data_IF_156343895903
#
_entry.id   IF_156343895903
#
_cell.length_a   1.000
_cell.length_b   1.000
_cell.length_c   1.000
_cell.angle_alpha   90.00
_cell.angle_beta   90.00
_cell.angle_gamma   90.00
#
_symmetry.space_group_name_H-M   'P 1'
#
loop_
_entity.id
_entity.type
_entity.pdbx_description
1 polymer ?
#
# COMPACT_ATOMS: atom_id res chain seq x y z
N UNK A 1 7.08 24.82 52.19
CA UNK A 1 6.50 23.21 51.66
C UNK A 1 6.74 23.11 50.22
N UNK A 2 6.83 22.02 50.33
CA UNK A 2 7.41 21.27 49.05
C UNK A 2 5.68 20.38 48.63
N UNK A 3 5.74 20.45 47.54
CA UNK A 3 4.53 19.85 46.59
C UNK A 3 5.28 18.95 45.72
N UNK A 4 4.40 18.05 46.46
CA UNK A 4 4.90 16.37 45.91
C UNK A 4 4.23 16.18 44.66
N UNK A 5 5.01 16.59 43.18
CA UNK A 5 4.11 16.16 41.90
C UNK A 5 4.15 14.45 41.89
N UNK A 6 2.96 14.62 42.03
CA UNK A 6 2.46 12.80 41.74
C UNK A 6 2.69 12.87 40.13
N UNK A 7 3.93 11.94 39.76
CA UNK A 7 4.31 10.96 38.72
C UNK A 7 3.04 9.97 38.83
N UNK A 8 1.97 9.89 38.31
CA UNK A 8 1.47 8.76 37.59
C UNK A 8 2.17 8.06 37.04
N UNK A 9 3.07 7.09 37.73
CA UNK A 9 3.63 6.02 36.70
C UNK A 9 2.29 4.94 36.14
N UNK A 10 2.22 5.55 34.63
CA UNK A 10 1.61 4.44 33.32
C UNK A 10 2.22 3.81 33.49
N UNK A 11 2.00 2.67 34.35
CA UNK A 11 2.37 1.05 34.12
C UNK A 11 1.44 0.41 33.34
N UNK A 12 2.40 0.93 32.00
CA UNK A 12 1.52 0.29 30.64
C UNK A 12 2.14 -1.12 30.59
N UNK A 13 1.45 -1.91 31.34
CA UNK A 13 0.95 -3.37 30.74
C UNK A 13 1.07 -3.67 29.14
N UNK A 14 2.28 -3.12 28.59
CA UNK A 14 1.74 -3.14 26.80
C UNK A 14 1.01 -4.89 26.12
N UNK A 15 0.12 -4.49 26.53
CA UNK A 15 -1.07 -5.24 25.30
C UNK A 15 -0.36 -6.31 24.31
N UNK A 16 -0.20 -7.47 24.86
CA UNK A 16 0.41 -8.39 23.31
C UNK A 16 -1.02 -8.54 22.20
N UNK A 17 -0.73 -8.39 21.40
CA UNK A 17 -2.06 -8.14 20.36
C UNK A 17 -1.74 -8.56 19.06
N UNK A 18 -3.11 -9.85 18.61
CA UNK A 18 -2.85 -10.04 17.48
C UNK A 18 -3.47 -8.95 15.96
N UNK A 19 -2.23 -9.01 15.40
CA UNK A 19 -2.66 -7.86 14.68
C UNK A 19 -2.40 -8.46 13.41
N UNK A 20 -3.44 -7.87 12.06
CA UNK A 20 -3.72 -8.41 10.57
C UNK A 20 -3.02 -7.33 9.79
N UNK A 21 -2.34 -7.73 9.06
CA UNK A 21 -1.92 -6.61 8.03
C UNK A 21 -2.09 -6.66 6.87
N UNK A 22 -3.28 -5.90 6.04
CA UNK A 22 -3.07 -6.87 4.36
C UNK A 22 -2.57 -5.97 3.21
N UNK A 23 -1.69 -6.23 2.35
CA UNK A 23 -0.91 -5.68 1.46
C UNK A 23 -1.06 -5.87 -0.16
N UNK A 24 -1.80 -5.54 -0.46
CA UNK A 24 -1.95 -5.84 -2.33
C UNK A 24 -0.80 -5.45 -3.18
N UNK A 25 -0.12 -3.95 -3.18
CA UNK A 25 0.41 -3.98 -3.97
C UNK A 25 2.13 -3.60 -3.56
N UNK A 26 3.07 -3.05 -4.18
CA UNK A 26 3.70 -3.40 -3.95
C UNK A 26 4.39 -1.86 -3.34
N UNK A 27 3.99 -0.73 -3.64
CA UNK A 27 3.74 0.43 -2.77
C UNK A 27 3.45 0.57 -1.09
N UNK A 28 2.46 -0.24 -1.02
CA UNK A 28 1.61 -1.16 0.13
C UNK A 28 2.79 -1.81 0.82
N UNK A 29 3.42 -2.87 0.61
CA UNK A 29 4.64 -3.73 0.98
C UNK A 29 5.54 -2.70 1.78
N UNK A 30 5.82 -1.77 0.60
CA UNK A 30 7.24 -1.10 1.08
C UNK A 30 6.61 0.38 2.28
N UNK A 31 5.19 0.60 2.21
CA UNK A 31 4.98 1.15 2.82
C UNK A 31 5.41 0.58 4.66
N UNK A 32 4.41 -0.55 4.71
CA UNK A 32 4.30 -1.43 5.84
C UNK A 32 5.77 -2.26 6.33
N UNK A 33 6.31 -2.56 5.20
CA UNK A 33 7.66 -2.80 6.23
C UNK A 33 8.07 -2.43 7.41
N UNK A 34 8.60 -1.26 7.56
CA UNK A 34 9.22 -0.56 9.00
C UNK A 34 7.67 -1.04 10.04
N UNK A 35 6.30 -0.56 9.92
CA UNK A 35 5.53 -0.70 10.36
C UNK A 35 5.31 -2.16 10.77
N UNK A 36 5.44 -3.27 10.40
CA UNK A 36 5.58 -4.68 10.11
C UNK A 36 6.61 -4.84 11.62
N UNK A 37 8.01 -4.46 11.11
CA UNK A 37 9.57 -4.79 11.75
C UNK A 37 9.23 -3.75 13.15
N UNK A 38 8.50 -2.96 13.81
CA UNK A 38 8.34 -2.00 14.91
C UNK A 38 7.26 -3.07 15.01
N UNK A 39 5.99 -3.43 15.15
CA UNK A 39 5.20 -4.23 15.83
C UNK A 39 5.25 -5.80 16.07
N UNK A 40 5.83 -6.03 15.17
CA UNK A 40 6.45 -7.63 15.45
C UNK A 40 7.46 -7.98 16.72
N UNK A 41 8.05 -6.57 16.88
CA UNK A 41 8.82 -6.80 18.16
C UNK A 41 8.27 -7.15 19.60
N UNK A 42 6.95 -6.79 19.70
CA UNK A 42 5.97 -6.51 20.28
C UNK A 42 5.03 -7.09 20.42
N UNK A 43 4.34 -7.42 19.16
CA UNK A 43 2.97 -8.10 18.99
C UNK A 43 2.83 -9.35 18.20
N UNK A 44 2.17 -10.31 17.87
CA UNK A 44 1.81 -11.13 16.63
C UNK A 44 1.47 -10.91 15.36
N UNK A 45 2.17 -10.69 14.51
CA UNK A 45 1.76 -9.82 13.43
C UNK A 45 1.49 -10.65 12.20
N UNK A 46 0.40 -11.07 11.48
CA UNK A 46 -0.15 -11.70 10.34
C UNK A 46 0.05 -10.53 8.89
N UNK A 47 0.76 -11.11 7.94
CA UNK A 47 0.73 -10.07 6.88
C UNK A 47 -0.21 -10.99 5.70
N UNK A 48 -0.63 -10.34 5.09
CA UNK A 48 -1.36 -11.01 4.34
C UNK A 48 -1.58 -10.47 2.49
N UNK A 49 -1.91 -11.21 1.57
CA UNK A 49 -1.87 -10.32 0.30
C UNK A 49 -2.51 -11.40 -0.65
N UNK A 50 -3.12 -10.70 -1.46
CA UNK A 50 -3.32 -11.46 -2.91
C UNK A 50 -2.16 -12.05 -4.07
N UNK A 51 -2.01 -13.17 -4.73
CA UNK A 51 -0.76 -13.25 -5.82
C UNK A 51 -1.31 -12.39 -6.72
N UNK A 52 0.03 -11.50 -6.88
CA UNK A 52 0.10 -10.63 -7.61
C UNK A 52 1.74 -11.00 -7.75
N UNK A 53 2.46 -10.88 -9.32
CA UNK A 53 3.61 -11.15 -9.39
C UNK A 53 4.81 -10.16 -9.03
N UNK A 54 4.18 -8.58 -9.18
CA UNK A 54 5.29 -8.00 -8.33
C UNK A 54 5.44 -7.71 -7.12
N UNK A 55 4.41 -8.03 -5.94
CA UNK A 55 4.44 -8.10 -4.86
C UNK A 55 5.35 -9.07 -4.54
N UNK A 56 4.87 -10.42 -4.99
CA UNK A 56 5.41 -11.58 -4.75
C UNK A 56 7.02 -11.38 -5.00
N UNK A 57 7.00 -11.04 -6.12
CA UNK A 57 8.86 -11.16 -6.36
C UNK A 57 9.64 -9.79 -5.56
N UNK A 58 8.79 -8.91 -4.71
CA UNK A 58 9.18 -7.98 -3.98
C UNK A 58 9.56 -8.31 -2.66
N UNK A 59 9.00 -9.42 -2.56
CA UNK A 59 8.36 -9.93 -0.94
C UNK A 59 9.84 -10.95 -0.75
N UNK A 60 10.16 -11.57 -2.24
CA UNK A 60 10.96 -12.25 -1.87
C UNK A 60 12.36 -11.72 -2.02
N UNK A 61 12.65 -10.75 -2.51
CA UNK A 61 13.87 -9.67 -2.12
C UNK A 61 14.05 -9.12 -1.07
N UNK A 62 12.87 -8.77 -0.37
CA UNK A 62 12.72 -8.05 0.94
C UNK A 62 12.78 -8.95 2.04
N UNK A 63 12.98 -10.24 1.59
CA UNK A 63 12.86 -11.30 2.84
C UNK A 63 11.49 -10.95 3.65
N UNK A 64 10.32 -10.69 3.41
CA UNK A 64 8.93 -10.40 3.92
C UNK A 64 8.05 -11.43 3.84
N UNK A 65 8.07 -11.65 5.21
CA UNK A 65 7.14 -13.23 5.22
C UNK A 65 5.74 -12.50 4.54
N UNK A 66 4.91 -13.20 3.70
CA UNK A 66 3.84 -12.64 3.44
C UNK A 66 3.02 -13.93 2.53
N UNK A 67 1.67 -14.26 3.56
CA UNK A 67 0.84 -15.12 3.36
C UNK A 67 0.11 -14.52 2.03
N UNK A 68 0.09 -15.55 0.89
CA UNK A 68 -0.46 -15.20 -0.19
C UNK A 68 -1.99 -16.15 -0.09
N UNK A 69 -3.38 -14.94 -0.66
CA UNK A 69 -4.46 -15.52 -0.14
C UNK A 69 -5.12 -15.24 -1.55
N UNK A 70 -5.67 -15.91 -2.26
CA UNK A 70 -6.33 -15.17 -3.38
C UNK A 70 -6.01 -14.64 -4.53
N UNK A 71 -6.14 -14.23 -5.93
CA UNK A 71 -5.21 -13.34 -7.07
C UNK A 71 -5.82 -12.44 -7.65
N UNK A 72 -5.10 -11.57 -8.19
CA UNK A 72 -5.77 -10.29 -8.61
C UNK A 72 -6.56 -10.92 -9.76
N UNK A 73 -7.51 -9.72 -9.81
CA UNK A 73 -8.37 -10.53 -10.95
C UNK A 73 -8.56 -9.34 -12.52
N UNK A 74 -7.38 -9.00 -12.46
CA UNK A 74 -6.68 -8.71 -14.11
C UNK A 74 -7.86 -7.08 -13.93
N UNK A 75 -7.72 -6.52 -15.32
CA UNK A 75 -8.39 -5.17 -15.64
C UNK A 75 -9.66 -4.97 -15.71
N UNK A 76 -10.58 -6.68 -16.28
CA UNK A 76 -12.11 -6.96 -16.01
C UNK A 76 -12.86 -6.64 -15.15
N UNK A 77 -14.23 -5.99 -14.68
CA UNK A 77 -14.46 -5.99 -13.81
C UNK A 77 -14.96 -6.78 -12.99
N UNK A 78 -15.85 -8.15 -14.00
CA UNK A 78 -16.11 -9.20 -13.74
C UNK A 78 -15.38 -10.14 -12.82
N UNK A 79 -13.98 -10.30 -13.71
CA UNK A 79 -13.16 -11.10 -13.08
C UNK A 79 -12.57 -10.30 -11.65
N UNK A 80 -12.60 -8.85 -11.49
CA UNK A 80 -12.23 -8.31 -10.38
C UNK A 80 -13.36 -8.92 -8.72
N UNK A 81 -14.28 -8.83 -9.29
CA UNK A 81 -15.56 -9.05 -8.63
C UNK A 81 -15.27 -10.52 -8.17
N UNK A 82 -14.76 -11.63 -9.17
CA UNK A 82 -15.09 -12.79 -8.75
C UNK A 82 -13.61 -13.11 -8.51
N UNK A 83 -12.58 -12.87 -8.01
CA UNK A 83 -11.26 -12.82 -7.49
C UNK A 83 -11.53 -12.53 -5.68
N UNK A 84 -12.12 -11.18 -6.15
CA UNK A 84 -12.79 -10.58 -5.23
C UNK A 84 -13.45 -11.47 -3.68
N UNK A 85 -14.96 -11.84 -4.28
CA UNK A 85 -15.30 -12.96 -3.86
C UNK A 85 -14.89 -14.41 -3.13
N UNK A 86 -14.18 -14.73 -3.73
CA UNK A 86 -13.36 -16.39 -3.98
C UNK A 86 -12.26 -15.51 -2.50
N UNK A 87 -11.36 -14.25 -3.19
CA UNK A 87 -10.58 -14.17 -1.56
C UNK A 87 -11.34 -13.73 -0.10
N UNK A 88 -12.21 -13.13 0.07
CA UNK A 88 -13.14 -12.89 1.10
C UNK A 88 -14.17 -13.98 1.71
N UNK A 89 -14.01 -15.54 1.01
CA UNK A 89 -14.14 -16.64 1.16
C UNK A 89 -13.04 -17.02 2.25
N UNK A 90 -11.95 -17.18 1.54
CA UNK A 90 -10.27 -18.17 2.12
C UNK A 90 -10.21 -16.96 2.93
N UNK A 91 -9.80 -15.69 2.47
CA UNK A 91 -9.57 -14.63 3.80
C UNK A 91 -9.86 -15.15 5.15
N UNK A 92 -11.54 -14.85 5.29
CA UNK A 92 -12.45 -14.95 6.72
C UNK A 92 -12.40 -16.25 7.51
N UNK A 93 -11.92 -16.95 6.16
CA UNK A 93 -11.49 -18.57 7.25
C UNK A 93 -10.05 -18.74 7.71
N UNK A 94 -9.40 -17.90 7.12
CA UNK A 94 -7.58 -17.60 8.01
C UNK A 94 -8.16 -16.56 8.80
N UNK A 95 -8.23 -15.26 9.04
CA UNK A 95 -8.44 -14.45 9.47
C UNK A 95 -9.65 -14.80 10.91
N UNK A 96 -10.14 -15.72 10.70
CA UNK A 96 -11.29 -16.39 12.26
C UNK A 96 -10.11 -16.92 12.66
N UNK A 97 -9.52 -17.91 12.24
CA UNK A 97 -8.15 -18.51 12.84
C UNK A 97 -7.19 -18.17 13.93
N UNK A 98 -6.89 -17.02 13.01
CA UNK A 98 -5.69 -15.85 13.63
C UNK A 98 -6.25 -15.01 14.69
N UNK A 99 -7.75 -14.78 14.22
CA UNK A 99 -8.77 -14.04 16.00
C UNK A 99 -7.63 -12.61 16.08
N UNK A 100 -7.68 -11.92 15.07
CA UNK A 100 -6.90 -10.42 14.88
C UNK A 100 -7.97 -9.69 15.89
N UNK A 101 -7.38 -9.12 17.24
CA UNK A 101 -7.71 -7.91 17.51
C UNK A 101 -8.09 -6.21 16.72
N UNK A 102 -6.76 -6.29 15.79
CA UNK A 102 -6.62 -5.02 15.17
C UNK A 102 -6.32 -5.60 13.21
N UNK A 103 -6.91 -4.32 12.69
CA UNK A 103 -6.66 -5.29 11.46
C UNK A 103 -5.96 -3.40 11.23
N UNK A 104 -5.05 -3.42 9.99
CA UNK A 104 -4.34 -2.54 9.75
C UNK A 104 -3.84 -2.70 8.37
N UNK A 105 -4.73 -1.66 7.33
CA UNK A 105 -4.63 -2.18 5.58
C UNK A 105 -4.31 -0.46 4.66
N UNK A 106 -4.16 -0.30 3.39
CA UNK A 106 -3.91 0.39 2.64
C UNK A 106 -4.64 0.02 1.81
N UNK A 107 -6.03 0.22 1.84
CA UNK A 107 -7.18 0.72 1.07
C UNK A 107 -7.76 -0.75 0.53
N UNK A 108 -8.18 -1.75 1.40
CA UNK A 108 -8.63 -3.10 1.11
C UNK A 108 -9.95 -3.44 1.30
N UNK A 109 -10.61 -3.25 0.17
CA UNK A 109 -12.16 -3.56 0.33
C UNK A 109 -12.16 -5.00 0.70
N UNK A 110 -11.67 -6.03 0.91
CA UNK A 110 -11.78 -7.39 1.26
C UNK A 110 -11.72 -7.50 2.93
N UNK A 111 -10.35 -6.97 2.86
CA UNK A 111 -9.87 -6.40 5.10
C UNK A 111 -10.89 -5.81 5.07
N UNK A 112 -11.39 -4.78 4.71
CA UNK A 112 -12.75 -3.64 5.39
C UNK A 112 -13.93 -4.59 5.51
N UNK A 113 -14.09 -5.35 4.43
CA UNK A 113 -15.52 -6.18 4.70
C UNK A 113 -15.72 -7.16 5.46
N UNK A 114 -14.53 -8.24 5.55
CA UNK A 114 -13.79 -9.11 6.63
C UNK A 114 -14.09 -8.48 8.05
N UNK A 115 -13.29 -7.54 8.12
CA UNK A 115 -13.20 -6.77 9.37
C UNK A 115 -14.58 -6.31 10.04
N UNK A 116 -15.24 -5.55 9.33
CA UNK A 116 -16.44 -5.00 9.37
C UNK A 116 -17.11 -6.44 10.33
N UNK A 117 -17.43 -7.17 8.88
CA UNK A 117 -18.15 -8.44 9.59
C UNK A 117 -17.68 -9.22 10.49
N UNK A 118 -16.72 -9.13 11.16
CA UNK A 118 -16.31 -10.01 12.16
C UNK A 118 -16.06 -8.72 13.38
N UNK A 119 -16.26 -8.20 13.39
CA UNK A 119 -16.10 -7.04 14.58
C UNK A 119 -15.05 -6.42 14.88
N UNK A 120 -13.99 -6.67 14.35
CA UNK A 120 -12.68 -6.12 14.18
C UNK A 120 -11.98 -4.89 13.79
N UNK A 121 -11.78 -4.43 14.65
CA UNK A 121 -11.12 -2.86 14.42
C UNK A 121 -10.34 -2.64 13.13
N UNK A 122 -10.60 -1.71 12.40
CA UNK A 122 -10.00 -1.75 11.09
C UNK A 122 -9.38 -0.05 11.31
N UNK A 123 -8.11 0.00 11.26
CA UNK A 123 -6.97 1.28 10.98
C UNK A 123 -6.44 0.90 9.41
N UNK A 124 -7.10 2.36 8.71
CA UNK A 124 -6.52 2.61 7.08
C UNK A 124 -5.82 3.52 7.00
N UNK A 125 -4.85 2.99 6.09
CA UNK A 125 -3.97 3.87 5.54
C UNK A 125 -4.76 4.61 4.03
N UNK A 126 -4.98 5.48 3.43
CA UNK A 126 -4.87 6.08 2.28
C UNK A 126 -4.51 7.37 1.68
N UNK A 127 -4.09 7.64 0.74
CA UNK A 127 -3.14 8.68 0.15
C UNK A 127 -4.11 9.11 -1.20
N UNK A 128 -4.84 8.34 -2.10
CA UNK A 128 -5.49 8.15 -3.03
C UNK A 128 -7.27 8.43 -2.97
N UNK A 129 -8.00 9.14 -2.46
CA UNK A 129 -9.32 9.65 -2.42
C UNK A 129 -9.75 9.50 -4.01
N UNK A 130 -9.29 9.80 -4.97
CA UNK A 130 -10.03 9.57 -6.48
C UNK A 130 -10.09 8.41 -6.38
N UNK A 131 -9.72 7.47 -5.98
CA UNK A 131 -9.90 5.75 -6.01
C UNK A 131 -11.44 5.43 -5.87
N UNK A 132 -12.40 6.34 -6.86
CA UNK A 132 -14.02 6.02 -5.82
C UNK A 132 -14.52 4.38 -5.32
N UNK A 133 -14.36 3.61 -6.14
CA UNK A 133 -14.85 2.47 -6.01
C UNK A 133 -14.07 1.74 -4.63
N UNK A 134 -12.79 1.70 -4.57
CA UNK A 134 -11.93 1.49 -3.03
C UNK A 134 -12.69 2.49 -1.99
N UNK A 135 -13.05 3.20 -2.13
CA UNK A 135 -13.06 4.20 -1.35
C UNK A 135 -14.86 3.93 -0.59
N UNK A 136 -15.57 4.03 -1.52
CA UNK A 136 -16.84 3.29 -1.28
C UNK A 136 -17.10 2.11 -0.69
N UNK A 137 -16.76 1.06 -1.29
CA UNK A 137 -15.70 -0.34 -0.40
C UNK A 137 -15.52 -0.43 0.77
N UNK A 138 -14.44 0.77 1.47
CA UNK A 138 -13.98 0.69 2.40
C UNK A 138 -14.15 1.81 3.73
N UNK A 139 -14.61 3.13 3.34
CA UNK A 139 -14.30 3.94 4.17
C UNK A 139 -16.05 3.90 4.99
N UNK A 140 -16.76 3.65 4.71
CA UNK A 140 -17.88 2.87 5.71
C UNK A 140 -17.69 2.17 6.60
N UNK A 141 -16.58 0.76 6.64
CA UNK A 141 -17.02 -0.27 7.08
C UNK A 141 -15.69 0.07 7.75
N UNK A 142 -14.59 1.06 8.12
CA UNK A 142 -13.40 1.44 8.73
C UNK A 142 -13.91 2.24 10.07
N UNK A 143 -13.24 2.30 11.53
CA UNK A 143 -13.11 2.61 12.42
C UNK A 143 -12.11 4.55 12.42
N UNK A 144 -10.97 4.01 11.56
CA UNK A 144 -9.91 4.68 11.50
C UNK A 144 -9.46 5.03 10.24
N UNK A 145 -8.79 6.30 9.95
CA UNK A 145 -8.78 6.59 8.18
C UNK A 145 -7.03 7.37 8.93
N UNK A 146 -5.64 7.17 8.42
CA UNK A 146 -4.31 7.63 8.57
C UNK A 146 -4.53 7.96 7.22
N UNK A 147 -4.40 9.49 6.59
CA UNK A 147 -3.98 10.27 5.53
C UNK A 147 -2.77 11.36 5.90
N UNK A 148 -2.03 11.36 4.75
CA UNK A 148 -0.88 12.65 4.40
C UNK A 148 -1.82 13.82 4.89
N UNK A 149 -1.20 14.47 5.75
CA UNK A 149 -1.52 16.23 5.93
C UNK A 149 -1.71 17.53 5.13
N UNK A 150 -1.33 16.69 3.98
CA UNK A 150 -1.33 17.07 2.40
C UNK A 150 -2.82 16.93 1.95
N UNK A 151 -3.46 15.96 2.40
CA UNK A 151 -4.95 15.76 2.00
C UNK A 151 -6.03 16.32 2.58
N UNK A 152 -6.97 17.19 1.72
CA UNK A 152 -7.86 17.39 2.83
C UNK A 152 -9.49 16.04 3.34
N UNK A 153 -9.57 16.13 4.56
CA UNK A 153 -10.58 15.11 4.83
C UNK A 153 -11.41 15.35 4.37
N UNK A 154 -12.21 16.51 3.80
CA UNK A 154 -13.47 16.42 3.15
C UNK A 154 -13.01 14.92 1.57
N UNK A 155 -12.26 15.14 1.11
CA UNK A 155 -11.96 14.18 0.25
C UNK A 155 -12.50 12.91 0.19
N UNK A 156 -12.50 12.40 1.83
CA UNK A 156 -12.54 11.22 2.04
C UNK A 156 -14.19 11.36 3.14
N UNK A 157 -14.32 12.36 3.50
CA UNK A 157 -15.54 12.07 4.45
C UNK A 157 -16.98 12.40 3.53
N UNK A 158 -16.62 12.79 2.08
CA UNK A 158 -18.17 12.41 1.56
C UNK A 158 -18.00 10.78 1.15
N UNK A 159 -17.14 9.78 1.30
CA UNK A 159 -17.62 8.67 1.38
C UNK A 159 -18.32 7.78 2.23
N UNK A 160 -18.46 8.49 3.66
CA UNK A 160 -19.15 7.83 4.72
C UNK A 160 -18.42 7.73 5.83
N UNK A 161 -17.24 8.21 6.03
CA UNK A 161 -16.03 8.36 7.14
C UNK A 161 -16.51 9.85 7.59
N UNK A 162 -16.56 9.88 9.38
CA UNK A 162 -16.50 11.31 9.87
C UNK A 162 -15.04 11.28 9.95
N UNK A 163 -15.23 13.29 9.71
CA UNK A 163 -14.14 14.15 9.96
C UNK A 163 -13.33 13.79 11.28
N UNK A 164 -13.66 13.40 12.39
CA UNK A 164 -13.24 12.63 13.64
C UNK A 164 -12.37 11.71 13.34
N UNK A 165 -12.79 10.89 13.22
CA UNK A 165 -11.93 9.24 12.62
C UNK A 165 -11.03 9.53 11.70
N UNK A 166 -10.87 10.75 11.08
CA UNK A 166 -9.78 10.82 9.83
C UNK A 166 -8.52 11.39 10.46
N UNK A 167 -7.49 11.19 10.85
CA UNK A 167 -6.34 11.36 11.16
C UNK A 167 -5.17 11.73 10.25
N UNK A 168 -4.55 13.20 10.21
CA UNK A 168 -3.82 13.29 9.36
C UNK A 168 -2.04 13.43 9.87
N UNK A 169 -1.71 12.52 9.53
CA UNK A 169 -0.10 12.71 9.52
C UNK A 169 1.27 13.81 9.24
N UNK A 170 1.86 13.84 9.66
CA UNK A 170 2.74 14.92 9.23
C UNK A 170 4.01 14.44 8.34
N UNK A 171 3.46 13.87 7.50
CA UNK A 171 4.38 13.23 5.90
C UNK A 171 3.60 12.93 4.66
N UNK A 172 4.29 12.45 3.57
CA UNK A 172 3.75 12.03 2.49
C UNK A 172 4.07 10.35 2.44
N UNK A 173 3.20 9.44 2.10
CA UNK A 173 4.02 8.45 2.15
C UNK A 173 5.25 7.89 1.32
N UNK A 174 5.73 8.72 0.52
CA UNK A 174 6.93 8.48 -0.28
C UNK A 174 8.53 8.41 0.51
N UNK A 175 7.59 9.30 1.46
CA UNK A 175 9.14 9.47 2.96
C UNK A 175 9.53 8.16 3.05
N UNK A 176 8.74 7.35 3.29
CA UNK A 176 8.91 6.00 3.81
C UNK A 176 10.01 5.03 2.93
N UNK A 177 9.98 5.04 1.32
CA UNK A 177 11.04 4.70 0.58
C UNK A 177 11.89 5.34 0.45
N UNK A 178 12.01 7.17 0.72
CA UNK A 178 12.95 8.06 0.88
C UNK A 178 13.93 7.81 1.61
N UNK A 179 13.28 7.40 3.10
CA UNK A 179 14.16 7.29 4.20
C UNK A 179 15.11 5.47 4.15
N UNK A 180 14.60 4.95 2.90
CA UNK A 180 15.61 3.93 3.05
C UNK A 180 17.34 3.57 2.86
N UNK A 181 17.81 2.81 3.38
CA UNK A 181 18.87 2.95 3.15
C UNK A 181 19.27 2.02 1.52
N UNK A 182 20.01 2.86 1.02
CA UNK A 182 20.20 2.57 -0.42
C UNK A 182 21.44 1.08 -0.28
N UNK A 183 21.23 0.09 -1.31
CA UNK A 183 22.15 -0.70 -1.48
C UNK A 183 23.56 -0.45 -2.55
N UNK A 184 24.28 0.45 -2.02
CA UNK A 184 25.35 0.36 -3.09
C UNK A 184 26.07 -0.54 -3.73
N UNK A 185 25.63 -1.59 -3.75
CA UNK A 185 26.12 -2.91 -4.04
C UNK A 185 25.26 -3.11 -5.47
N UNK A 186 24.25 -2.23 -5.86
CA UNK A 186 22.91 -2.69 -6.60
C UNK A 186 23.78 -2.18 -8.28
N UNK A 187 23.87 -2.53 -8.83
CA UNK A 187 24.02 -2.06 -10.40
C UNK A 187 23.30 -1.09 -10.78
N UNK A 188 23.96 0.01 -11.17
CA UNK A 188 22.93 0.68 -12.28
C UNK A 188 22.43 0.61 -13.12
N UNK A 189 21.83 0.83 -13.73
CA UNK A 189 21.00 0.48 -15.14
C UNK A 189 21.47 1.31 -16.04
N UNK A 190 22.24 2.12 -16.04
CA UNK A 190 23.25 3.46 -16.41
C UNK A 190 24.19 2.98 -16.85
N UNK A 191 24.93 2.94 -17.92
CA UNK A 191 26.01 3.24 -18.13
C UNK A 191 27.04 4.43 -17.29
N UNK A 192 28.04 4.07 -16.94
CA UNK A 192 29.33 5.06 -16.28
C UNK A 192 29.53 5.62 -17.59
N UNK A 193 29.54 6.55 -17.45
CA UNK A 193 29.76 7.75 -19.12
C UNK A 193 29.56 8.85 -18.35
N UNK A 194 30.07 9.92 -18.86
CA UNK A 194 29.70 10.97 -18.53
C UNK A 194 28.53 12.03 -19.15
N UNK A 195 27.09 10.99 -19.73
CA UNK A 195 26.37 11.43 -20.34
C UNK A 195 25.76 11.85 -19.03
N UNK A 196 24.07 12.43 -19.24
CA UNK A 196 23.22 12.42 -18.72
C UNK A 196 22.23 11.12 -18.29
N UNK A 197 21.80 10.86 -17.56
CA UNK A 197 20.99 9.71 -17.35
C UNK A 197 19.28 9.92 -17.05
N UNK A 198 18.59 9.33 -17.79
CA UNK A 198 17.16 10.00 -18.09
C UNK A 198 16.41 8.87 -17.70
N UNK A 199 15.72 8.94 -16.65
CA UNK A 199 14.57 7.64 -16.37
C UNK A 199 13.55 7.88 -16.73
N UNK A 200 12.83 7.26 -17.51
CA UNK A 200 11.25 7.41 -17.98
C UNK A 200 10.38 5.95 -17.27
N UNK A 201 8.95 6.31 -16.34
CA UNK A 201 8.87 5.47 -16.16
C UNK A 201 7.12 5.36 -16.89
N UNK A 202 6.68 4.44 -17.14
CA UNK A 202 6.07 4.26 -18.22
C UNK A 202 4.39 4.04 -17.07
N UNK A 203 3.10 4.74 -17.41
CA UNK A 203 2.13 4.58 -16.34
C UNK A 203 1.59 3.58 -16.36
N UNK A 204 0.69 3.46 -15.54
CA UNK A 204 0.18 2.16 -15.14
C UNK A 204 -1.51 2.18 -15.97
N UNK A 205 -1.87 1.31 -16.59
CA UNK A 205 -2.68 1.25 -17.89
C UNK A 205 -3.83 0.40 -17.48
N UNK A 206 -3.51 -0.75 -16.11
CA UNK A 206 -5.01 -1.47 -15.49
C UNK A 206 -5.18 -1.50 -14.38
N UNK A 207 -5.09 0.23 -13.67
CA UNK A 207 -5.55 0.86 -12.77
C UNK A 207 -7.36 1.30 -13.32
N UNK A 208 -8.20 1.09 -11.92
CA UNK A 208 -9.05 1.35 -12.38
C UNK A 208 -9.94 2.98 -12.93
N UNK A 209 -8.64 4.01 -12.39
CA UNK A 209 -8.87 5.26 -12.89
C UNK A 209 -8.14 5.67 -13.73
N UNK A 210 -7.39 4.81 -15.21
CA UNK A 210 -6.50 5.44 -16.03
C UNK A 210 -7.86 5.10 -17.33
N UNK A 211 -7.84 6.22 -18.55
CA UNK A 211 -8.25 6.15 -19.54
C UNK A 211 -7.12 5.12 -20.46
N UNK A 212 -7.71 4.42 -21.57
CA UNK A 212 -7.68 3.61 -22.01
C UNK A 212 -6.70 3.86 -23.33
N UNK A 213 -6.13 5.54 -23.82
CA UNK A 213 -5.72 5.58 -24.77
C UNK A 213 -4.24 6.49 -24.22
N UNK A 214 -2.96 5.47 -23.62
CA UNK A 214 -2.03 6.22 -23.46
C UNK A 214 -0.70 6.72 -24.40
N UNK A 215 -0.91 8.37 -24.04
CA UNK A 215 -0.10 9.21 -25.28
C UNK A 215 1.67 9.20 -24.92
N UNK A 216 1.64 7.86 -23.70
CA UNK A 216 3.28 8.04 -23.46
C UNK A 216 4.02 7.50 -24.42
N UNK A 217 3.82 6.64 -25.57
CA UNK A 217 5.06 6.24 -26.54
C UNK A 217 5.42 7.57 -26.97
N UNK A 218 4.41 8.20 -27.82
CA UNK A 218 4.99 8.99 -28.60
C UNK A 218 5.95 10.16 -27.93
N UNK A 219 5.36 10.39 -26.45
CA UNK A 219 6.32 11.48 -25.94
C UNK A 219 7.75 10.83 -25.57
N UNK A 220 7.92 9.70 -25.12
CA UNK A 220 8.99 8.57 -25.09
C UNK A 220 10.13 8.84 -26.13
N UNK A 221 9.05 8.87 -27.75
CA UNK A 221 10.03 8.88 -29.26
C UNK A 221 10.52 9.85 -28.82
N UNK A 222 9.82 11.08 -28.55
CA UNK A 222 10.34 12.31 -28.61
C UNK A 222 11.32 13.03 -27.51
N UNK A 223 11.66 12.59 -26.18
CA UNK A 223 12.71 12.29 -25.43
C UNK A 223 13.46 11.44 -26.14
N UNK A 224 13.73 10.48 -26.85
CA UNK A 224 14.82 9.67 -27.43
C UNK A 224 15.37 10.72 -28.41
N UNK A 225 14.41 11.11 -29.46
CA UNK A 225 14.77 12.11 -30.70
C UNK A 225 15.39 13.11 -29.94
N UNK A 226 15.53 14.03 -29.19
CA UNK A 226 15.62 15.22 -28.80
C UNK A 226 16.97 14.58 -27.51
N UNK A 227 17.29 13.49 -27.04
CA UNK A 227 18.68 13.65 -25.90
C UNK A 227 19.26 11.97 -26.79
N UNK A 228 19.33 12.03 -27.91
CA UNK A 228 20.30 10.88 -28.66
C UNK A 228 21.46 10.71 -27.62
N UNK A 229 22.12 11.29 -27.07
CA UNK A 229 23.45 11.17 -26.71
C UNK A 229 23.49 11.14 -25.45
N UNK A 230 21.98 11.10 -24.89
CA UNK A 230 22.14 10.99 -23.07
C UNK A 230 21.76 8.92 -23.16
N UNK A 231 22.08 9.16 -21.77
CA UNK A 231 21.65 7.54 -21.39
C UNK A 231 20.28 7.70 -21.13
N UNK A 232 19.32 6.95 -21.44
CA UNK A 232 17.49 6.72 -21.76
C UNK A 232 17.35 5.41 -21.06
N UNK A 233 16.80 5.16 -19.94
CA UNK A 233 16.47 4.26 -19.67
C UNK A 233 14.70 4.11 -19.22
N UNK A 234 14.22 3.15 -20.23
CA UNK A 234 12.17 3.12 -19.89
C UNK A 234 11.76 2.50 -18.98
N UNK A 235 11.43 2.44 -18.12
CA UNK A 235 10.81 0.90 -16.87
C UNK A 235 9.39 0.85 -17.13
N UNK A 236 9.01 -0.24 -18.02
CA UNK A 236 7.88 -0.53 -18.10
C UNK A 236 7.18 -1.25 -17.09
N UNK A 237 5.97 -1.16 -16.36
CA UNK A 237 5.25 -1.94 -15.80
C UNK A 237 4.88 -3.25 -16.27
N UNK A 238 4.45 -3.52 -17.53
CA UNK A 238 4.38 -4.62 -17.83
C UNK A 238 5.14 -4.93 -19.11
N UNK A 239 5.10 -6.05 -19.58
CA UNK A 239 6.04 -6.67 -20.60
C UNK A 239 5.59 -6.05 -21.87
N UNK A 240 4.38 -5.89 -22.34
CA UNK A 240 4.01 -6.10 -23.39
C UNK A 240 3.89 -3.88 -23.83
N UNK A 241 4.59 -3.45 -23.06
CA UNK A 241 4.47 -2.29 -23.63
C UNK A 241 5.34 -1.28 -23.81
N UNK A 242 6.74 -2.06 -23.95
CA UNK A 242 8.25 -1.71 -24.57
C UNK A 242 8.69 -2.59 -26.18
N UNK A 243 7.79 -3.59 -26.56
CA UNK A 243 7.90 -4.03 -27.33
C UNK A 243 7.08 -3.24 -28.57
#
# INVERSE_FOLDING_TARGET
>A
MRTKKNLLKYNSYQKYLKIWIDILTPKQLLFSEPIVERLGKKHNVLCTSRKYEEVSKLAKIRHFDLVFVGKHGGGNKKNKLKASIERIDKLSKKIQKFEPEVVISFGSPEAARISFGLGIKHIMFCDSPHANAVMKLTLPLIQKLLIPYVISKKEFSKYGINEKDIVQYKAIDAVVTMKRKIDKNLNSPFKNNNKKNILIRVEEEEASYTSKSSKIIPIIQKIADNYKNENIVVLGRYTKQIN
#
